data_IF_297483584400
#
_entry.id   IF_297483584400
#
_cell.length_a   1.000
_cell.length_b   1.000
_cell.length_c   1.000
_cell.angle_alpha   90.00
_cell.angle_beta   90.00
_cell.angle_gamma   90.00
#
_symmetry.space_group_name_H-M   'P 1'
#
loop_
_entity.id
_entity.type
_entity.pdbx_description
1 polymer ?
#
# COMPACT_ATOMS: atom_id res chain seq x y z
N UNK A 1 -1.11 24.26 7.47
CA UNK A 1 -1.35 23.25 6.83
C UNK A 1 -1.58 22.13 8.14
N UNK A 2 -0.65 21.75 9.07
CA UNK A 2 -0.97 20.66 10.20
C UNK A 2 -0.38 21.33 11.69
N UNK A 3 -1.32 21.13 12.47
CA UNK A 3 -0.67 21.34 13.95
C UNK A 3 -1.05 20.08 15.20
N UNK A 4 -0.45 19.48 15.48
CA UNK A 4 -0.04 18.54 16.04
C UNK A 4 0.62 18.67 17.55
N UNK A 5 -0.36 18.26 18.58
CA UNK A 5 0.20 18.43 19.93
C UNK A 5 0.81 16.83 20.74
N UNK A 6 1.09 16.97 21.79
CA UNK A 6 1.70 15.86 22.28
C UNK A 6 2.97 15.13 21.64
N UNK A 7 3.49 13.96 21.83
CA UNK A 7 4.34 13.13 21.37
C UNK A 7 3.69 12.00 19.91
N UNK A 8 4.62 12.37 18.99
CA UNK A 8 4.02 11.71 17.88
C UNK A 8 5.10 11.73 16.32
N UNK A 9 4.87 11.01 15.55
CA UNK A 9 5.78 11.55 13.94
C UNK A 9 4.50 11.34 12.65
N UNK A 10 5.39 12.38 12.18
CA UNK A 10 4.57 12.40 10.76
C UNK A 10 5.09 10.94 9.75
N UNK A 11 4.34 10.35 9.20
CA UNK A 11 5.18 9.13 8.23
C UNK A 11 4.75 9.21 6.74
N UNK A 12 3.78 10.44 6.35
CA UNK A 12 3.47 10.62 4.93
C UNK A 12 3.45 11.74 4.81
N UNK A 13 3.82 12.36 3.85
CA UNK A 13 3.60 13.71 3.51
C UNK A 13 3.28 13.88 1.77
N UNK A 14 2.39 13.97 1.19
CA UNK A 14 1.34 13.98 0.12
C UNK A 14 0.61 15.10 -0.43
N UNK A 15 1.41 16.05 -1.75
CA UNK A 15 0.28 16.87 -2.19
C UNK A 15 0.25 16.17 -3.85
N UNK A 16 -0.74 16.16 -3.98
CA UNK A 16 -1.20 16.59 -5.51
C UNK A 16 -0.30 17.41 -6.76
N UNK A 17 -0.02 17.63 -7.66
CA UNK A 17 -0.07 19.10 -8.58
C UNK A 17 -0.62 19.68 -8.34
N UNK A 18 -0.69 21.61 -8.18
CA UNK A 18 -1.30 22.27 -7.85
C UNK A 18 -2.29 23.02 -8.40
N UNK A 19 -1.33 23.00 -9.81
CA UNK A 19 -1.98 24.20 -11.09
C UNK A 19 -2.30 23.08 -12.36
N UNK A 20 -3.26 23.21 -13.23
CA UNK A 20 -3.29 22.83 -14.23
C UNK A 20 -2.85 23.45 -16.15
N UNK A 21 -1.85 24.66 -15.72
CA UNK A 21 -2.02 25.36 -16.89
C UNK A 21 -0.32 25.17 -17.15
N UNK A 22 0.49 24.59 -16.21
CA UNK A 22 1.85 23.67 -16.56
C UNK A 22 1.99 22.32 -16.16
N UNK A 23 3.25 21.11 -16.75
CA UNK A 23 3.55 20.19 -15.78
C UNK A 23 4.68 20.19 -15.22
N UNK A 24 4.04 19.54 -13.94
CA UNK A 24 5.11 19.37 -13.17
C UNK A 24 5.10 20.14 -12.14
N UNK A 25 4.92 21.20 -11.71
CA UNK A 25 4.80 22.20 -10.80
C UNK A 25 3.87 22.52 -9.31
N UNK A 26 3.50 22.28 -8.04
CA UNK A 26 3.77 23.03 -7.19
C UNK A 26 4.78 24.55 -7.64
N UNK A 27 3.71 25.71 -8.14
CA UNK A 27 4.51 26.50 -8.77
C UNK A 27 5.58 27.19 -8.77
N UNK A 28 7.07 26.31 -8.76
CA UNK A 28 7.91 26.77 -9.33
C UNK A 28 8.50 28.20 -8.25
N UNK A 29 7.73 28.77 -7.73
CA UNK A 29 7.70 29.68 -6.79
C UNK A 29 8.20 29.53 -5.34
N UNK A 30 9.19 28.81 -5.20
CA UNK A 30 9.97 28.38 -4.21
C UNK A 30 8.97 28.60 -2.76
N UNK A 31 8.01 28.17 -2.74
CA UNK A 31 7.35 27.93 -1.96
C UNK A 31 7.90 26.90 -0.60
N UNK A 32 8.30 27.67 0.63
CA UNK A 32 8.80 26.94 1.38
C UNK A 32 8.43 26.33 2.69
N UNK A 33 8.58 24.85 2.98
CA UNK A 33 7.89 24.44 3.36
C UNK A 33 8.79 24.33 4.69
N UNK A 34 7.78 24.72 5.95
CA UNK A 34 8.80 24.94 7.54
C UNK A 34 8.11 23.90 8.47
N UNK A 35 8.68 23.31 8.96
CA UNK A 35 8.23 21.88 10.16
C UNK A 35 9.24 23.16 11.48
N UNK A 36 7.85 23.01 12.39
CA UNK A 36 8.50 23.59 13.63
C UNK A 36 8.44 21.92 14.70
N UNK A 37 9.33 21.91 15.38
CA UNK A 37 8.62 20.51 16.73
C UNK A 37 9.19 20.93 18.38
N UNK A 38 8.42 20.43 18.42
CA UNK A 38 8.91 20.27 20.29
C UNK A 38 8.59 22.11 21.08
N UNK A 39 7.30 22.41 20.19
CA UNK A 39 7.55 24.34 21.23
C UNK A 39 8.18 25.08 20.12
N UNK A 40 9.69 24.96 19.26
CA UNK A 40 10.74 25.36 19.25
C UNK A 40 10.34 26.48 18.08
N UNK A 41 10.67 28.07 18.57
CA UNK A 41 10.17 28.78 17.75
C UNK A 41 10.99 28.66 16.57
N UNK A 42 11.83 28.34 16.29
CA UNK A 42 12.92 28.27 15.22
C UNK A 42 12.57 26.48 14.63
N UNK A 43 12.09 26.49 13.08
CA UNK A 43 11.79 25.27 12.16
C UNK A 43 13.17 24.42 12.34
N UNK A 44 13.07 23.41 12.74
CA UNK A 44 13.79 22.32 12.35
C UNK A 44 13.95 22.13 10.71
N UNK A 45 12.94 22.39 9.87
CA UNK A 45 13.17 22.55 8.50
C UNK A 45 12.27 23.48 7.54
N UNK A 46 13.15 23.69 6.88
CA UNK A 46 13.14 25.55 6.49
C UNK A 46 13.04 24.97 5.05
N UNK A 47 12.41 24.56 3.81
CA UNK A 47 13.19 24.58 2.88
C UNK A 47 12.05 24.27 1.37
N UNK A 48 12.82 25.11 0.00
CA UNK A 48 11.91 24.82 -1.05
C UNK A 48 10.96 23.30 -0.95
N UNK A 49 9.78 23.28 -0.83
CA UNK A 49 8.60 22.24 -1.15
C UNK A 49 9.18 21.27 -2.23
N UNK A 50 9.22 21.70 -3.09
CA UNK A 50 9.96 20.93 -4.11
C UNK A 50 11.08 19.73 -4.09
N UNK A 51 12.01 20.58 -2.82
CA UNK A 51 13.39 20.05 -3.01
C UNK A 51 13.43 19.07 -2.06
N UNK A 52 12.42 18.80 -1.06
CA UNK A 52 12.00 17.36 -0.80
C UNK A 52 11.82 16.57 -1.60
N UNK A 53 10.74 16.57 -2.46
CA UNK A 53 10.04 15.67 -3.41
C UNK A 53 11.20 15.01 -3.91
N UNK A 54 12.31 15.84 -4.74
CA UNK A 54 13.66 15.76 -5.41
C UNK A 54 14.63 14.93 -5.22
N UNK A 55 14.46 15.16 -3.50
CA UNK A 55 15.50 14.38 -2.92
C UNK A 55 17.11 15.11 -2.70
N UNK A 56 16.30 16.36 -3.06
CA UNK A 56 17.94 17.16 -2.65
C UNK A 56 18.01 17.81 -1.22
N UNK A 57 17.44 17.84 -0.54
CA UNK A 57 17.14 18.33 0.79
C UNK A 57 18.27 16.76 1.33
N UNK A 58 19.08 17.11 2.52
CA UNK A 58 19.81 16.20 3.12
C UNK A 58 19.06 15.66 4.24
N UNK A 59 19.13 13.74 4.15
CA UNK A 59 17.66 13.50 4.94
C UNK A 59 16.72 12.70 4.16
N UNK A 60 16.36 13.69 2.93
CA UNK A 60 15.36 12.96 2.44
C UNK A 60 15.85 12.39 1.07
N UNK A 61 16.37 10.83 1.06
CA UNK A 61 16.92 10.22 -0.35
C UNK A 61 15.61 9.76 -0.84
N UNK A 62 15.56 9.36 -2.28
CA UNK A 62 15.05 8.70 -3.13
C UNK A 62 15.05 6.97 -2.75
N UNK A 63 14.40 6.38 -2.91
CA UNK A 63 13.09 6.18 -3.22
C UNK A 63 11.81 6.36 -2.15
N UNK A 64 12.40 7.00 -0.90
CA UNK A 64 11.73 7.08 -0.19
C UNK A 64 10.74 8.65 0.37
N UNK A 65 11.10 9.80 -0.47
CA UNK A 65 10.47 10.68 -1.39
C UNK A 65 10.75 10.57 -2.72
N UNK A 66 10.08 11.35 -3.57
CA UNK A 66 9.45 11.56 -5.11
C UNK A 66 8.28 12.14 -5.64
N UNK A 67 8.37 12.13 -6.67
CA UNK A 67 7.10 12.91 -7.77
C UNK A 67 7.14 12.04 -8.86
N UNK A 68 5.73 11.90 -9.42
CA UNK A 68 5.38 11.30 -10.78
C UNK A 68 4.11 11.22 -10.78
N UNK A 69 3.71 10.88 -12.01
CA UNK A 69 1.97 10.76 -12.66
C UNK A 69 0.89 11.71 -11.36
N UNK A 70 1.97 13.01 -11.16
CA UNK A 70 0.73 13.75 -10.82
C UNK A 70 1.13 14.35 -9.42
N UNK A 71 1.28 12.83 -8.58
CA UNK A 71 1.66 13.34 -7.02
C UNK A 71 3.14 13.04 -6.73
N UNK A 72 3.47 14.20 -5.49
CA UNK A 72 4.62 14.15 -4.62
C UNK A 72 3.95 13.72 -3.72
N UNK A 73 5.19 12.82 -2.94
CA UNK A 73 5.16 11.96 -1.84
C UNK A 73 6.96 12.46 -1.01
N UNK A 74 6.25 11.93 0.51
CA UNK A 74 7.36 11.46 1.52
C UNK A 74 7.30 10.74 2.29
N UNK A 75 8.08 9.57 2.44
CA UNK A 75 7.80 8.68 3.50
C UNK A 75 9.10 8.47 4.73
N UNK A 76 9.28 9.95 4.47
CA UNK A 76 10.70 10.10 5.71
C UNK A 76 9.97 10.28 7.00
N UNK A 77 10.44 9.71 7.90
CA UNK A 77 9.95 9.75 9.57
C UNK A 77 10.01 11.00 9.87
N UNK A 78 9.25 11.86 10.66
CA UNK A 78 9.68 13.46 11.14
C UNK A 78 9.34 13.29 12.70
N UNK A 79 9.56 12.56 13.68
CA UNK A 79 9.26 12.09 15.19
C UNK A 79 9.22 13.40 15.76
N UNK A 80 8.55 13.95 16.54
CA UNK A 80 8.11 14.89 17.40
C UNK A 80 7.89 14.29 18.84
N UNK A 81 8.46 15.01 20.28
CA UNK A 81 8.11 14.41 21.70
C UNK A 81 7.02 15.24 22.04
N UNK A 82 6.60 16.97 21.50
CA UNK A 82 5.88 17.74 22.30
C UNK A 82 5.22 18.75 21.40
N UNK A 83 4.54 17.93 20.25
CA UNK A 83 3.85 18.95 19.53
C UNK A 83 4.64 19.18 17.93
N UNK A 84 4.17 19.33 17.17
CA UNK A 84 4.46 19.51 15.35
C UNK A 84 3.92 20.63 15.14
N UNK A 85 4.01 21.68 14.02
CA UNK A 85 3.48 22.27 13.14
C UNK A 85 4.20 22.69 11.47
N UNK A 86 3.12 22.39 10.55
CA UNK A 86 3.42 22.24 9.45
C UNK A 86 2.93 23.29 8.83
N UNK A 87 3.71 24.38 8.24
CA UNK A 87 3.67 25.77 7.37
C UNK A 87 4.10 25.29 6.02
N UNK A 88 3.47 25.80 5.07
CA UNK A 88 3.80 26.36 3.58
C UNK A 88 3.50 27.65 3.29
N UNK A 89 4.77 28.26 2.94
CA UNK A 89 4.63 29.78 2.56
C UNK A 89 4.56 29.81 1.61
N UNK A 90 3.38 30.01 0.89
CA UNK A 90 2.94 30.27 -0.22
C UNK A 90 1.38 29.96 -0.96
N UNK A 91 1.24 30.35 -1.99
CA UNK A 91 -0.88 29.76 -2.26
C UNK A 91 -1.35 29.09 -3.27
N UNK A 92 -0.38 28.84 -3.56
CA UNK A 92 -0.58 27.78 -4.70
C UNK A 92 -0.51 26.24 -4.59
N UNK A 93 -0.54 25.81 -2.93
CA UNK A 93 -0.35 24.47 -2.13
C UNK A 93 -2.33 24.56 -2.41
N UNK A 94 -2.80 23.52 -2.80
CA UNK A 94 -4.25 23.81 -2.80
C UNK A 94 -4.91 22.35 -2.13
N UNK A 95 -4.23 21.38 -2.38
CA UNK A 95 -4.71 19.84 -1.37
C UNK A 95 -2.91 19.15 -0.95
N UNK A 96 -3.45 18.66 -0.26
CA UNK A 96 -1.92 17.94 0.60
C UNK A 96 -2.95 16.85 1.62
N UNK A 97 -2.17 15.82 2.07
CA UNK A 97 -1.95 14.91 2.74
C UNK A 97 -1.14 15.12 4.15
N UNK A 98 -1.00 15.10 5.28
CA UNK A 98 -0.32 15.37 6.09
C UNK A 98 -0.87 13.99 6.97
N UNK A 99 -0.47 12.37 6.81
CA UNK A 99 -0.68 11.61 8.05
C UNK A 99 0.48 11.15 9.20
N UNK A 100 0.02 11.01 10.04
CA UNK A 100 0.93 11.13 11.41
C UNK A 100 0.26 10.27 12.25
N UNK A 101 0.90 9.62 13.36
CA UNK A 101 0.73 8.88 14.43
C UNK A 101 1.37 9.78 15.89
N UNK A 102 0.13 9.69 16.62
CA UNK A 102 0.18 10.06 17.76
C UNK A 102 0.51 9.23 19.30
N UNK A 103 1.42 9.52 19.79
CA UNK A 103 2.12 7.94 20.65
C UNK A 103 1.21 8.93 22.07
N UNK A 104 1.33 7.68 23.03
CA UNK A 104 0.83 7.72 24.39
C UNK A 104 1.77 8.32 25.29
N UNK A 105 3.50 8.59 25.09
CA UNK A 105 4.28 9.10 25.77
C UNK A 105 5.22 9.72 24.46
N UNK A 106 5.94 10.75 25.45
CA UNK A 106 7.46 11.04 24.26
C UNK A 106 8.86 9.72 24.74
N UNK A 107 8.72 8.87 25.31
CA UNK A 107 9.54 7.90 25.73
C UNK A 107 9.73 7.30 24.93
N UNK A 108 11.32 7.19 24.47
CA UNK A 108 12.16 6.78 23.26
C UNK A 108 12.02 7.58 22.20
N UNK A 109 11.54 8.11 22.25
CA UNK A 109 11.37 8.95 20.67
C UNK A 109 12.35 10.05 20.74
N UNK A 110 13.02 10.09 19.91
CA UNK A 110 14.29 10.98 19.33
C UNK A 110 13.43 11.84 18.32
N UNK A 111 13.90 13.13 18.73
CA UNK A 111 13.16 14.07 17.89
C UNK A 111 13.66 14.15 16.42
N UNK A 112 12.99 14.37 15.10
CA UNK A 112 14.17 14.89 14.03
C UNK A 112 15.17 15.94 14.13
N UNK A 113 15.98 15.43 13.15
CA UNK A 113 17.00 16.76 12.86
C UNK A 113 17.42 16.80 11.49
N UNK A 114 17.41 17.96 11.02
CA UNK A 114 18.00 18.52 9.63
C UNK A 114 19.22 19.34 10.04
N UNK A 115 20.55 19.03 9.48
CA UNK A 115 21.22 17.62 8.90
C UNK A 115 20.40 16.38 9.83
N UNK A 116 20.66 15.01 9.11
CA UNK A 116 20.05 13.68 10.26
C UNK A 116 21.79 13.55 10.67
N UNK A 117 21.45 13.04 11.78
CA UNK A 117 22.73 12.15 12.65
C UNK A 117 23.82 10.88 11.57
N UNK A 118 24.22 10.19 11.92
CA UNK A 118 25.39 9.11 11.33
C UNK A 118 24.08 8.08 11.25
N UNK A 119 23.62 7.71 12.74
CA UNK A 119 22.77 6.84 12.68
C UNK A 119 21.60 6.71 11.92
N UNK A 120 20.77 8.13 11.89
CA UNK A 120 19.45 8.13 10.80
C UNK A 120 20.07 8.29 9.21
N UNK A 121 20.99 8.43 8.91
CA UNK A 121 22.03 8.68 7.48
C UNK A 121 21.73 6.85 7.31
N UNK A 122 22.30 6.04 8.11
CA UNK A 122 22.50 5.01 8.12
C UNK A 122 21.26 4.17 7.95
N UNK A 123 19.76 4.31 8.90
CA UNK A 123 18.71 3.82 8.73
C UNK A 123 17.81 4.25 7.48
N UNK A 124 18.23 5.74 6.89
CA UNK A 124 17.76 6.31 5.88
C UNK A 124 18.43 5.54 4.46
N UNK A 125 19.78 5.36 4.79
CA UNK A 125 19.78 4.56 3.40
C UNK A 125 20.00 2.95 3.17
N UNK A 126 19.54 2.54 4.88
CA UNK A 126 19.14 1.09 4.57
C UNK A 126 17.71 0.65 3.95
N UNK A 127 16.92 1.88 4.52
CA UNK A 127 15.13 2.07 3.95
C UNK A 127 15.49 2.24 2.37
N UNK A 128 16.14 3.32 1.86
CA UNK A 128 16.35 3.65 0.22
C UNK A 128 16.94 2.81 -0.35
N UNK A 129 17.70 1.76 0.31
CA UNK A 129 18.22 0.69 -0.88
C UNK A 129 16.81 -0.63 -0.65
N UNK A 130 16.38 -0.70 0.58
CA UNK A 130 15.53 -1.97 0.15
C UNK A 130 14.68 -1.69 -0.64
N UNK A 131 13.82 -0.04 -0.51
CA UNK A 131 12.96 0.70 -1.53
C UNK A 131 13.16 0.72 -2.99
N UNK A 132 14.57 0.43 -3.29
CA UNK A 132 15.35 0.56 -4.71
C UNK A 132 15.44 -0.71 -5.16
N UNK A 133 15.10 -1.97 -4.49
CA UNK A 133 15.14 -3.48 -4.32
C UNK A 133 14.21 -4.29 -4.71
N UNK A 134 12.82 -3.70 -5.32
CA UNK A 134 11.83 -3.99 -5.69
C UNK A 134 11.36 -5.07 -6.27
N UNK A 135 10.88 -6.48 -5.88
CA UNK A 135 10.90 -7.86 -6.55
C UNK A 135 12.42 -8.88 -6.17
N UNK A 136 13.51 -8.10 -5.75
CA UNK A 136 14.70 -9.16 -5.18
C UNK A 136 14.28 -9.25 -3.80
N UNK A 137 14.08 -10.57 -2.96
CA UNK A 137 13.50 -10.97 -2.15
C UNK A 137 14.97 -11.04 -1.14
N UNK A 138 16.02 -11.49 -1.57
CA UNK A 138 17.03 -11.42 -1.23
C UNK A 138 17.72 -9.72 -0.73
N UNK A 139 17.38 -8.78 -0.90
CA UNK A 139 17.09 -7.34 -0.44
C UNK A 139 16.70 -7.10 0.73
N UNK A 140 15.67 -8.21 1.41
CA UNK A 140 14.83 -7.54 2.83
C UNK A 140 15.72 -8.30 3.86
N UNK A 141 16.63 -9.00 3.23
CA UNK A 141 17.94 -9.05 4.89
C UNK A 141 17.24 -10.24 5.06
N UNK A 142 16.64 -11.24 4.81
CA UNK A 142 15.72 -12.39 5.21
C UNK A 142 17.05 -13.43 5.33
N UNK A 143 17.66 -14.02 6.28
CA UNK A 143 18.51 -14.66 6.93
C UNK A 143 18.14 -16.34 7.73
N UNK A 144 18.88 -17.41 7.18
CA UNK A 144 18.24 -19.19 7.38
C UNK A 144 16.95 -19.37 6.72
N UNK A 145 16.68 -18.58 5.07
CA UNK A 145 15.47 -18.85 4.64
C UNK A 145 15.28 -20.64 4.22
N UNK A 146 14.28 -21.25 4.59
CA UNK A 146 13.53 -22.56 3.97
C UNK A 146 12.62 -22.19 2.63
N UNK A 147 13.31 -23.04 1.21
CA UNK A 147 12.34 -23.12 0.48
C UNK A 147 12.03 -24.25 -0.22
N UNK A 148 10.61 -24.21 0.09
CA UNK A 148 9.70 -25.39 -0.49
C UNK A 148 9.16 -24.84 -1.75
N UNK A 149 9.34 -25.79 -3.10
CA UNK A 149 8.86 -25.76 -4.20
C UNK A 149 7.96 -26.55 -4.62
N UNK A 150 6.23 -26.44 -4.95
CA UNK A 150 5.62 -27.41 -5.44
C UNK A 150 5.04 -27.16 -6.17
N UNK A 151 4.83 -28.43 -7.35
CA UNK A 151 4.30 -28.16 -8.80
C UNK A 151 2.68 -28.59 -8.45
N UNK A 152 2.02 -27.73 -8.67
CA UNK A 152 0.49 -27.60 -8.30
C UNK A 152 -0.38 -28.17 -9.54
N UNK A 153 -1.03 -29.07 -9.54
CA UNK A 153 -2.24 -29.39 -10.64
C UNK A 153 -3.38 -28.98 -9.86
N UNK A 154 -4.18 -28.24 -10.30
CA UNK A 154 -5.37 -28.09 -9.85
C UNK A 154 -6.41 -28.30 -10.73
N UNK A 155 -7.29 -29.54 -9.99
CA UNK A 155 -8.57 -29.96 -10.80
C UNK A 155 -9.66 -28.81 -11.07
N UNK A 156 -10.55 -29.04 -11.68
CA UNK A 156 -11.96 -28.61 -11.64
C UNK A 156 -12.77 -28.99 -10.30
N UNK A 157 -13.24 -28.08 -9.48
CA UNK A 157 -13.70 -28.43 -8.41
C UNK A 157 -12.86 -29.21 -7.41
N UNK A 158 -11.65 -29.66 -7.74
CA UNK A 158 -11.05 -30.01 -6.49
C UNK A 158 -9.98 -28.97 -5.77
N UNK A 159 -9.91 -29.50 -4.55
CA UNK A 159 -8.78 -28.58 -3.95
C UNK A 159 -7.62 -29.16 -3.24
N UNK A 160 -6.49 -28.89 -3.81
CA UNK A 160 -4.92 -28.43 -3.88
C UNK A 160 -5.01 -27.95 -2.16
N UNK A 161 -4.16 -28.92 -1.10
CA UNK A 161 -3.54 -27.98 0.27
C UNK A 161 -2.40 -28.64 0.02
N UNK A 162 -1.52 -27.27 0.29
CA UNK A 162 -0.25 -27.52 0.66
C UNK A 162 -0.12 -26.54 2.12
N UNK A 163 0.57 -28.00 3.14
CA UNK A 163 0.35 -27.54 4.45
C UNK A 163 1.99 -27.46 4.35
N UNK A 164 2.32 -26.34 5.43
CA UNK A 164 3.37 -25.96 5.34
C UNK A 164 4.24 -26.33 6.92
N UNK A 165 5.39 -26.40 7.08
CA UNK A 165 6.49 -26.78 8.25
C UNK A 165 5.80 -26.57 9.59
N UNK A 166 5.38 -27.54 10.07
CA UNK A 166 5.40 -26.89 11.69
C UNK A 166 5.98 -25.91 12.41
N UNK A 167 5.24 -25.33 13.83
CA UNK A 167 5.99 -24.48 14.50
C UNK A 167 5.84 -23.23 14.33
N UNK A 168 6.51 -22.10 14.99
CA UNK A 168 6.05 -20.66 14.93
C UNK A 168 7.08 -20.45 14.32
N UNK A 169 6.62 -20.06 12.84
CA UNK A 169 7.44 -19.60 11.62
C UNK A 169 6.87 -18.71 11.01
N UNK A 170 7.84 -18.17 10.26
CA UNK A 170 6.80 -16.96 8.82
C UNK A 170 7.34 -16.83 7.64
N UNK A 171 6.08 -17.18 6.96
CA UNK A 171 6.67 -17.09 5.50
C UNK A 171 6.87 -15.77 5.08
N UNK A 172 8.09 -16.00 4.27
CA UNK A 172 8.87 -14.42 3.86
C UNK A 172 8.70 -14.30 2.42
N UNK A 173 8.50 -15.08 1.51
CA UNK A 173 7.48 -15.16 0.49
C UNK A 173 7.03 -16.41 -0.39
N UNK A 174 5.87 -15.93 -0.82
CA UNK A 174 5.44 -16.77 -2.00
C UNK A 174 5.56 -16.36 -3.73
N UNK A 175 6.36 -16.95 -3.94
CA UNK A 175 6.28 -16.85 -5.61
C UNK A 175 5.18 -18.46 -6.51
N UNK A 176 4.84 -17.25 -7.56
CA UNK A 176 4.11 -18.47 -8.42
C UNK A 176 4.55 -18.28 -9.97
N UNK A 177 4.94 -19.65 -10.67
CA UNK A 177 5.47 -19.34 -12.14
C UNK A 177 5.01 -20.24 -12.66
N UNK A 178 5.22 -20.31 -13.69
CA UNK A 178 4.41 -21.03 -14.64
C UNK A 178 4.63 -20.28 -15.82
N UNK A 179 3.61 -20.87 -17.09
CA UNK A 179 3.82 -20.71 -18.34
C UNK A 179 2.89 -19.33 -18.73
N UNK A 180 3.30 -18.12 -19.45
CA UNK A 180 2.28 -17.03 -19.32
C UNK A 180 1.01 -17.94 -20.16
N UNK A 181 0.45 -18.70 -20.20
CA UNK A 181 -0.95 -19.20 -20.24
C UNK A 181 -1.49 -19.72 -19.18
N UNK A 182 -0.51 -20.17 -18.65
CA UNK A 182 -1.07 -21.01 -17.17
C UNK A 182 -1.40 -19.53 -16.18
N UNK A 183 -0.57 -18.47 -16.23
CA UNK A 183 -0.67 -17.54 -15.53
C UNK A 183 -1.68 -16.27 -15.78
N UNK A 184 -2.25 -16.36 -17.26
CA UNK A 184 -3.70 -15.93 -17.32
C UNK A 184 -4.81 -16.60 -16.94
N UNK A 185 -4.86 -17.79 -16.36
CA UNK A 185 -5.90 -18.46 -16.12
C UNK A 185 -5.95 -18.58 -14.48
N UNK A 186 -4.87 -18.11 -13.63
CA UNK A 186 -4.55 -17.91 -12.26
C UNK A 186 -6.08 -17.09 -11.61
N UNK A 187 -6.48 -16.06 -12.57
CA UNK A 187 -7.83 -15.12 -12.02
C UNK A 187 -8.70 -16.16 -11.47
N UNK A 188 -8.55 -17.44 -12.29
CA UNK A 188 -9.86 -18.17 -12.14
C UNK A 188 -9.44 -19.16 -10.56
N UNK A 189 -8.29 -18.83 -10.08
CA UNK A 189 -8.43 -19.86 -8.69
C UNK A 189 -8.26 -19.04 -7.70
N UNK A 190 -9.16 -19.49 -6.89
CA UNK A 190 -9.47 -19.11 -5.03
C UNK A 190 -8.25 -19.98 -4.39
N UNK A 191 -7.29 -18.61 -3.63
CA UNK A 191 -6.16 -18.83 -2.79
C UNK A 191 -7.23 -18.79 -1.29
N UNK A 192 -6.69 -19.92 -0.46
CA UNK A 192 -7.22 -19.68 0.76
C UNK A 192 -5.70 -19.99 1.24
N UNK A 193 -5.45 -19.00 2.69
CA UNK A 193 -4.62 -19.37 3.67
C UNK A 193 -5.18 -19.57 5.24
N UNK A 194 -5.50 -20.63 5.72
CA UNK A 194 -5.48 -21.11 7.46
C UNK A 194 -4.20 -20.84 8.32
N UNK A 195 -4.55 -19.77 9.07
CA UNK A 195 -3.21 -20.21 10.20
C UNK A 195 -4.10 -20.68 11.56
N UNK A 196 -2.72 -21.72 11.81
CA UNK A 196 -2.87 -22.04 13.73
C UNK A 196 -4.11 -23.16 13.95
N UNK A 197 -4.68 -23.51 12.79
CA UNK A 197 -6.12 -24.45 12.81
C UNK A 197 -7.18 -23.77 12.82
N UNK A 198 -7.35 -22.19 12.29
CA UNK A 198 -8.20 -21.22 12.65
C UNK A 198 -9.72 -21.97 11.47
N UNK A 199 -10.83 -21.87 11.59
CA UNK A 199 -11.68 -21.94 11.20
C UNK A 199 -12.35 -21.58 9.80
N UNK A 200 -12.06 -20.19 9.94
CA UNK A 200 -12.19 -19.57 8.69
C UNK A 200 -10.53 -19.22 8.00
N UNK A 201 -10.38 -19.19 7.14
CA UNK A 201 -9.29 -18.60 6.69
C UNK A 201 -9.35 -17.19 6.68
N UNK A 202 -7.78 -16.88 6.78
CA UNK A 202 -7.47 -15.13 6.91
C UNK A 202 -7.47 -14.90 5.85
N UNK A 203 -6.80 -15.44 4.77
CA UNK A 203 -7.03 -15.01 3.42
C UNK A 203 -7.84 -15.83 2.57
N UNK A 204 -8.20 -14.82 1.93
CA UNK A 204 -9.50 -15.91 0.98
C UNK A 204 -9.76 -15.10 -0.21
N UNK A 205 -9.32 -14.88 -1.00
CA UNK A 205 -9.14 -13.74 -2.13
C UNK A 205 -8.38 -14.56 -4.09
N UNK A 206 -9.47 -14.40 -4.87
CA UNK A 206 -8.51 -14.43 -6.21
C UNK A 206 -6.98 -14.50 -6.53
N UNK A 207 -6.43 -15.66 -6.73
CA UNK A 207 -5.28 -15.80 -6.43
C UNK A 207 -4.14 -14.47 -7.45
N UNK A 208 -4.64 -14.42 -8.18
CA UNK A 208 -4.30 -12.93 -8.82
C UNK A 208 -4.32 -11.70 -8.18
N UNK A 209 -5.42 -11.69 -8.03
CA UNK A 209 -5.58 -10.40 -6.71
C UNK A 209 -4.34 -10.23 -5.62
N UNK A 210 -4.00 -11.61 -4.82
CA UNK A 210 -3.36 -11.69 -3.99
C UNK A 210 -1.94 -11.28 -4.33
N UNK A 211 -1.53 -11.34 -5.37
CA UNK A 211 -0.22 -11.07 -6.28
C UNK A 211 -0.14 -9.80 -6.78
N UNK A 212 -1.31 -9.04 -7.05
CA UNK A 212 -1.57 -8.04 -7.59
C UNK A 212 -1.14 -8.07 -8.92
N UNK A 213 -1.82 -9.06 -9.78
CA UNK A 213 -1.49 -9.34 -11.29
C UNK A 213 -2.96 -9.36 -11.68
N UNK A 214 -3.83 -8.97 -11.03
CA UNK A 214 -5.45 -9.00 -11.63
C UNK A 214 -5.73 -8.22 -12.93
N UNK A 215 -6.23 -8.06 -14.08
CA UNK A 215 -6.43 -6.99 -15.11
C UNK A 215 -4.89 -7.08 -15.77
N UNK A 216 -4.23 -8.17 -15.70
CA UNK A 216 -3.49 -8.19 -16.60
C UNK A 216 -2.23 -6.74 -16.90
N UNK A 217 -1.63 -6.74 -15.78
CA UNK A 217 -0.58 -5.21 -15.81
C UNK A 217 0.39 -5.17 -16.58
N UNK A 218 1.18 -6.63 -16.84
CA UNK A 218 2.24 -6.86 -16.99
C UNK A 218 2.78 -7.19 -15.85
N UNK A 219 4.73 -7.16 -16.86
CA UNK A 219 5.63 -6.60 -15.26
C UNK A 219 5.46 -5.51 -14.92
N UNK A 220 5.63 -5.40 -13.49
CA UNK A 220 5.95 -4.11 -12.78
C UNK A 220 6.21 -4.88 -10.94
N UNK A 221 7.04 -4.13 -10.87
CA UNK A 221 7.59 -4.35 -9.05
C UNK A 221 7.44 -3.26 -8.43
N UNK A 222 7.00 -3.83 -7.18
CA UNK A 222 6.67 -3.22 -5.70
C UNK A 222 7.26 -3.77 -4.66
N UNK A 223 7.27 -3.32 -3.62
CA UNK A 223 7.87 -3.68 -2.08
C UNK A 223 6.81 -4.91 -2.01
N UNK A 224 5.80 -5.06 -1.81
CA UNK A 224 5.35 -6.37 -0.99
C UNK A 224 4.95 -7.59 -2.21
N UNK A 225 4.31 -7.10 -3.29
CA UNK A 225 3.55 -7.75 -4.26
C UNK A 225 3.86 -7.36 -5.95
N UNK A 226 3.94 -8.04 -6.57
CA UNK A 226 4.35 -7.86 -8.59
C UNK A 226 4.46 -8.98 -8.66
N UNK A 227 5.77 -8.65 -10.36
CA UNK A 227 6.22 -9.73 -10.99
C UNK A 227 7.32 -9.35 -11.26
N UNK A 228 8.41 -10.78 -11.71
CA UNK A 228 9.56 -10.66 -12.28
C UNK A 228 9.58 -10.91 -13.38
N UNK A 229 11.07 -11.91 -13.96
CA UNK A 229 10.94 -12.15 -15.35
C UNK A 229 10.91 -13.94 -14.70
N UNK A 230 11.16 -14.50 -13.18
CA UNK A 230 10.34 -15.57 -12.73
C UNK A 230 9.43 -16.18 -12.35
N UNK A 231 8.45 -14.79 -12.43
CA UNK A 231 6.98 -15.06 -12.08
C UNK A 231 6.33 -13.99 -11.08
N UNK A 232 5.24 -14.13 -10.32
CA UNK A 232 4.24 -13.38 -9.13
C UNK A 232 5.10 -14.13 -7.85
N UNK A 233 5.40 -12.45 -7.21
CA UNK A 233 5.63 -12.53 -5.89
C UNK A 233 4.71 -11.71 -5.08
N UNK A 234 4.87 -12.04 -3.54
CA UNK A 234 4.21 -11.29 -2.37
C UNK A 234 4.80 -11.68 -1.49
N UNK A 235 5.64 -11.03 -0.91
CA UNK A 235 6.62 -10.37 0.07
C UNK A 235 6.14 -10.02 1.58
N UNK A 236 4.89 -10.42 1.83
CA UNK A 236 4.10 -10.02 2.94
C UNK A 236 4.47 -10.93 3.89
N UNK A 237 4.60 -10.26 5.04
CA UNK A 237 5.55 -11.65 6.41
C UNK A 237 4.24 -12.28 6.39
N UNK A 238 3.92 -13.41 6.80
CA UNK A 238 3.12 -14.32 7.39
C UNK A 238 3.42 -15.19 8.63
N UNK A 239 3.31 -14.55 9.80
CA UNK A 239 4.28 -15.59 10.79
C UNK A 239 2.08 -15.98 11.27
N UNK A 240 2.61 -17.49 11.64
CA UNK A 240 2.11 -18.51 12.39
C UNK A 240 2.33 -19.08 13.79
N UNK A 241 1.70 -19.38 14.41
CA UNK A 241 2.60 -20.19 15.56
C UNK A 241 2.99 -21.74 16.10
N UNK A 242 1.46 -22.50 14.99
CA UNK A 242 1.71 -24.22 15.35
C UNK A 242 1.88 -24.48 13.37
N UNK A 243 0.50 -24.06 12.47
CA UNK A 243 0.50 -24.56 11.38
C UNK A 243 0.12 -23.57 10.24
N UNK A 244 0.08 -24.03 8.99
CA UNK A 244 -0.26 -23.08 8.04
C UNK A 244 -0.77 -23.77 6.82
N UNK A 245 -2.15 -23.68 6.17
CA UNK A 245 -2.28 -23.92 4.93
C UNK A 245 -2.25 -23.58 4.03
N UNK A 246 -1.92 -23.50 2.91
CA UNK A 246 -2.26 -22.84 1.69
C UNK A 246 -3.44 -24.06 0.90
N UNK A 247 -4.60 -23.33 0.69
CA UNK A 247 -5.21 -23.96 -0.17
C UNK A 247 -5.92 -23.38 -1.35
N UNK A 248 -5.68 -23.97 -2.55
CA UNK A 248 -5.97 -23.39 -4.24
C UNK A 248 -7.24 -24.36 -4.91
N UNK A 249 -8.30 -23.61 -5.04
CA UNK A 249 -9.29 -24.83 -5.70
C UNK A 249 -9.45 -23.66 -7.28
N UNK A 250 -10.17 -24.06 -7.70
CA UNK A 250 -10.74 -23.51 -9.06
C UNK A 250 -12.02 -24.48 -10.04
N UNK A 251 -12.51 -23.90 -10.96
CA UNK A 251 -13.37 -24.64 -11.39
C UNK A 251 -12.99 -24.89 -12.60
N UNK A 252 -12.01 -24.45 -13.05
CA UNK A 252 -11.15 -24.98 -14.34
C UNK A 252 -9.57 -25.49 -14.33
N UNK A 253 -8.94 -26.38 -14.99
CA UNK A 253 -7.76 -26.91 -14.76
C UNK A 253 -6.83 -25.62 -14.66
N UNK A 254 -6.21 -25.81 -13.86
CA UNK A 254 -4.54 -24.74 -13.57
C UNK A 254 -3.78 -25.39 -13.25
N UNK A 255 -2.56 -25.04 -13.98
CA UNK A 255 -1.32 -25.43 -13.43
C UNK A 255 -0.11 -24.41 -13.13
N UNK A 256 0.93 -24.81 -11.79
CA UNK A 256 2.09 -23.95 -11.92
C UNK A 256 3.01 -24.24 -10.87
N UNK A 257 3.83 -23.62 -10.29
CA UNK A 257 4.90 -23.78 -9.58
C UNK A 257 4.75 -22.94 -8.35
N UNK A 258 4.57 -23.22 -6.88
CA UNK A 258 4.19 -22.44 -5.85
C UNK A 258 5.84 -22.87 -5.18
N UNK A 259 6.48 -21.97 -4.75
CA UNK A 259 7.51 -21.27 -4.08
C UNK A 259 6.91 -20.67 -2.58
N UNK A 260 6.83 -21.50 -1.33
CA UNK A 260 7.16 -20.64 -0.37
C UNK A 260 8.47 -20.73 0.39
N UNK A 261 8.83 -19.82 0.70
CA UNK A 261 10.08 -19.00 1.24
C UNK A 261 9.26 -19.13 3.23
N UNK A 262 10.51 -19.68 3.92
CA UNK A 262 9.94 -19.86 5.59
C UNK A 262 10.99 -19.20 6.49
N UNK A 263 11.12 -19.11 7.24
CA UNK A 263 11.89 -18.70 8.14
C UNK A 263 11.38 -19.51 9.80
N UNK A 264 12.20 -20.42 10.80
CA UNK A 264 11.67 -20.34 11.99
C UNK A 264 11.77 -19.28 12.93
N UNK A 265 10.80 -18.87 13.81
CA UNK A 265 11.06 -18.09 14.55
C UNK A 265 11.28 -18.95 15.90
N UNK A 266 12.23 -18.30 17.39
CA UNK A 266 12.68 -18.88 18.27
C UNK A 266 11.41 -19.12 18.86
N UNK A 267 10.50 -17.83 18.99
CA UNK A 267 9.30 -18.52 19.88
C UNK A 267 8.29 -17.46 19.43
N UNK A 268 6.95 -17.89 19.86
CA UNK A 268 5.93 -17.42 18.72
C UNK A 268 5.48 -15.71 19.94
N UNK A 269 5.37 -14.96 19.44
CA UNK A 269 5.04 -13.48 20.39
C UNK A 269 3.67 -13.20 19.66
N UNK A 270 3.19 -12.88 20.75
CA UNK A 270 1.49 -12.08 20.63
C UNK A 270 1.12 -10.65 19.94
N UNK A 271 2.42 -10.27 19.50
CA UNK A 271 2.81 -8.98 19.30
C UNK A 271 2.90 -8.86 17.51
N UNK A 272 3.19 -10.23 17.04
CA UNK A 272 3.35 -10.28 15.43
C UNK A 272 1.97 -10.43 14.67
N UNK A 273 1.34 -10.37 14.93
CA UNK A 273 0.05 -10.67 13.79
C UNK A 273 -0.59 -11.86 13.15
N UNK A 274 -1.64 -12.18 12.55
CA UNK A 274 -1.55 -13.12 11.61
C UNK A 274 -1.82 -12.24 9.69
N UNK A 275 -1.16 -12.45 8.80
CA UNK A 275 -1.67 -11.96 7.88
C UNK A 275 -2.95 -12.40 7.46
N UNK A 276 -3.72 -11.37 7.09
CA UNK A 276 -5.29 -11.24 6.21
C UNK A 276 -5.68 -10.30 4.86
N UNK A 277 -6.17 -11.04 4.23
CA UNK A 277 -6.35 -10.43 3.02
C UNK A 277 -8.04 -10.95 2.78
N UNK A 278 -8.64 -9.61 2.19
CA UNK A 278 -10.53 -9.86 2.06
C UNK A 278 -10.36 -9.32 0.57
N UNK A 279 -11.65 -9.75 -0.07
CA UNK A 279 -11.83 -9.19 -1.36
C UNK A 279 -12.48 -9.20 -1.75
N UNK A 280 -12.85 -7.44 -1.98
CA UNK A 280 -14.68 -6.87 -2.19
C UNK A 280 -14.94 -7.05 -3.51
N UNK A 281 -16.20 -6.67 -3.60
CA UNK A 281 -16.57 -6.54 -5.08
C UNK A 281 -17.95 -5.85 -5.77
N UNK A 282 -18.05 -4.92 -6.44
CA UNK A 282 -19.35 -4.08 -6.69
C UNK A 282 -19.60 -3.79 -8.03
N UNK A 283 -20.39 -5.00 -8.44
CA UNK A 283 -20.06 -4.57 -10.30
C UNK A 283 -21.42 -5.02 -10.35
N UNK A 284 -22.29 -3.35 -11.06
CA UNK A 284 -21.53 -2.15 -10.71
C UNK A 284 -21.84 -1.56 -9.45
N UNK A 285 -21.15 -0.09 -8.66
CA UNK A 285 -21.54 -0.11 -7.45
C UNK A 285 -22.74 0.86 -7.34
N UNK A 286 -22.75 1.09 -6.49
CA UNK A 286 -24.67 1.54 -6.20
C UNK A 286 -24.14 3.18 -5.34
N UNK A 287 -25.26 3.91 -5.58
CA UNK A 287 -25.61 5.10 -5.51
C UNK A 287 -25.31 5.02 -3.86
N UNK A 288 -24.24 6.37 -3.32
CA UNK A 288 -24.48 5.87 -1.71
C UNK A 288 -24.17 5.09 -0.95
N UNK A 289 -23.25 4.05 -1.53
CA UNK A 289 -22.75 2.84 -1.01
C UNK A 289 -21.01 2.60 -1.13
N UNK A 290 -20.42 3.25 -0.03
CA UNK A 290 -18.76 2.95 -0.05
C UNK A 290 -18.91 1.34 -0.74
N UNK A 291 -17.56 1.09 -1.52
CA UNK A 291 -17.13 0.44 -1.98
C UNK A 291 -15.96 -0.34 -0.38
N UNK A 292 -16.45 -1.12 -0.05
CA UNK A 292 -15.55 -1.83 0.99
C UNK A 292 -13.49 -2.41 0.87
N UNK A 293 -13.00 -1.82 1.60
CA UNK A 293 -11.84 -2.45 1.38
C UNK A 293 -11.25 -3.74 2.50
N UNK A 294 -11.61 -3.27 4.07
CA UNK A 294 -11.60 -3.96 5.39
C UNK A 294 -12.50 -3.40 6.29
N UNK A 295 -13.23 -4.74 6.92
CA UNK A 295 -13.99 -4.22 7.93
C UNK A 295 -14.32 -5.36 8.47
N UNK A 296 -13.91 -5.03 10.23
CA UNK A 296 -12.87 -6.15 11.25
C UNK A 296 -12.97 -5.47 12.57
N UNK A 297 -13.43 -6.59 13.80
CA UNK A 297 -13.36 -6.28 14.48
C UNK A 297 -12.10 -6.79 15.02
N UNK A 298 -11.32 -6.57 15.77
CA UNK A 298 -10.31 -6.83 16.57
C UNK A 298 -9.04 -6.38 16.71
N UNK A 299 -7.56 -6.68 17.08
CA UNK A 299 -6.23 -5.41 17.03
C UNK A 299 -5.91 -6.04 15.82
N UNK A 300 -4.93 -4.97 15.46
CA UNK A 300 -4.47 -4.45 14.13
C UNK A 300 -3.85 -3.93 13.76
N UNK A 301 -3.39 -4.06 11.90
CA UNK A 301 -3.11 -2.43 11.68
C UNK A 301 -3.20 -3.23 10.02
N UNK A 302 -4.01 -1.87 9.23
CA UNK A 302 -4.20 -2.04 8.04
C UNK A 302 -2.77 -1.65 7.13
N UNK A 303 -2.17 -2.76 5.85
CA UNK A 303 -0.95 -2.41 5.60
C UNK A 303 -1.30 -2.69 4.14
N UNK A 304 -2.03 -2.24 3.41
CA UNK A 304 -2.01 -2.01 2.14
C UNK A 304 -3.60 -2.42 1.03
N UNK A 305 -3.80 -2.05 0.09
CA UNK A 305 -4.52 -1.91 -1.03
C UNK A 305 -4.31 -2.67 -2.45
N UNK A 306 -4.90 -3.59 -3.23
CA UNK A 306 -4.54 -3.18 -4.19
C UNK A 306 -6.22 -3.35 -4.91
N UNK A 307 -6.81 -2.49 -5.92
CA UNK A 307 -7.92 -1.86 -6.43
C UNK A 307 -7.86 -1.78 -7.89
N UNK A 308 -8.48 -3.06 -8.42
CA UNK A 308 -9.28 -2.55 -9.89
C UNK A 308 -10.39 -1.98 -10.43
N UNK A 309 -10.50 -1.14 -10.95
CA UNK A 309 -11.78 -0.28 -11.58
C UNK A 309 -11.65 -0.40 -12.51
N UNK A 310 -12.97 -0.72 -13.24
CA UNK A 310 -13.55 -0.79 -14.63
C UNK A 310 -15.16 0.39 -14.70
N UNK A 311 -15.25 0.97 -16.09
CA UNK A 311 -16.04 1.54 -16.17
C UNK A 311 -16.45 2.37 -17.83
N UNK A 312 -17.95 2.31 -18.20
CA UNK A 312 -18.47 3.01 -19.08
C UNK A 312 -18.24 4.28 -19.22
N UNK A 313 -17.60 5.34 -19.67
CA UNK A 313 -17.87 6.86 -19.73
C UNK A 313 -18.11 7.18 -21.25
N UNK A 314 -19.13 8.14 -21.06
CA UNK A 314 -19.77 9.06 -22.08
C UNK A 314 -18.28 10.26 -22.13
N UNK A 315 -17.33 10.80 -21.70
CA UNK A 315 -16.87 11.51 -21.21
C UNK A 315 -15.11 11.18 -21.44
N UNK A 316 -15.38 10.46 -21.73
CA UNK A 316 -13.24 9.78 -21.31
C UNK A 316 -13.02 9.96 -20.61
N UNK A 317 -13.34 10.52 -19.40
CA UNK A 317 -12.86 10.32 -18.15
C UNK A 317 -12.83 9.47 -16.98
N UNK A 318 -12.52 9.16 -16.19
CA UNK A 318 -12.37 8.23 -15.33
C UNK A 318 -13.28 8.46 -13.64
N UNK A 319 -14.47 9.55 -13.74
CA UNK A 319 -14.28 10.42 -12.71
C UNK A 319 -14.65 9.63 -11.51
N UNK A 320 -14.94 8.49 -11.52
CA UNK A 320 -14.87 7.54 -10.39
C UNK A 320 -14.20 7.42 -9.04
N UNK A 321 -12.65 8.09 -9.94
CA UNK A 321 -11.39 8.41 -9.10
C UNK A 321 -11.64 9.58 -8.32
N UNK A 322 -12.43 10.28 -8.44
CA UNK A 322 -12.51 11.56 -7.35
C UNK A 322 -13.18 10.81 -6.20
N UNK A 323 -13.09 9.79 -6.00
CA UNK A 323 -13.97 9.10 -4.76
C UNK A 323 -12.75 9.17 -3.46
N UNK A 324 -13.22 9.95 -2.54
CA UNK A 324 -12.27 9.69 -1.54
C UNK A 324 -12.27 8.39 0.23
N UNK A 325 -11.24 7.76 0.28
CA UNK A 325 -10.87 7.12 1.34
C UNK A 325 -11.32 7.46 2.54
N UNK A 326 -11.98 6.11 3.29
CA UNK A 326 -12.87 6.61 4.56
C UNK A 326 -12.12 5.67 5.34
N UNK A 327 -10.92 5.97 6.39
CA UNK A 327 -11.20 5.06 7.70
C UNK A 327 -11.32 5.19 8.78
N UNK A 328 -12.62 4.81 8.88
CA UNK A 328 -13.05 4.51 10.69
C UNK A 328 -11.94 3.77 11.55
N UNK A 329 -11.59 3.97 12.68
CA UNK A 329 -10.71 3.06 13.73
C UNK A 329 -11.14 3.50 15.09
N UNK A 330 -11.50 2.14 15.48
CA UNK A 330 -11.96 2.06 17.18
C UNK A 330 -12.99 2.79 17.01
N UNK A 331 -14.08 3.30 15.80
CA UNK A 331 -14.70 4.09 16.03
C UNK A 331 -15.38 5.62 15.76
N UNK A 332 -13.98 5.86 15.23
CA UNK A 332 -13.27 7.24 15.22
C UNK A 332 -12.98 7.35 13.93
N UNK A 333 -13.36 8.65 13.16
CA UNK A 333 -12.87 8.88 11.51
C UNK A 333 -11.24 9.09 11.92
N UNK A 334 -10.10 8.57 11.16
CA UNK A 334 -8.86 8.57 11.40
C UNK A 334 -8.69 9.29 10.08
N UNK A 335 -8.64 8.58 8.80
CA UNK A 335 -8.51 9.28 7.68
C UNK A 335 -9.95 9.52 6.92
N UNK A 336 -10.13 10.68 5.97
CA UNK A 336 -11.11 10.95 4.77
C UNK A 336 -10.01 12.05 3.72
N UNK A 337 -9.73 11.23 2.62
CA UNK A 337 -9.29 11.25 1.49
C UNK A 337 -9.61 12.36 1.19
N UNK A 338 -9.07 13.02 -0.33
CA UNK A 338 -9.63 13.88 -1.50
C UNK A 338 -9.47 13.47 -2.55
N UNK A 339 -9.53 12.38 -3.16
CA UNK A 339 -9.43 11.68 -4.37
C UNK A 339 -8.89 9.94 -4.33
N UNK A 340 -9.55 9.50 -5.14
CA UNK A 340 -8.69 7.89 -5.05
C UNK A 340 -7.22 8.13 -5.71
N UNK A 341 -6.75 9.07 -6.91
CA UNK A 341 -5.83 8.66 -7.54
C UNK A 341 -4.71 9.78 -6.35
N UNK A 342 -5.24 10.48 -5.10
CA UNK A 342 -3.92 10.83 -4.26
C UNK A 342 -4.04 10.00 -3.45
N UNK A 343 -5.50 8.81 -2.78
CA UNK A 343 -5.13 8.08 -2.05
C UNK A 343 -3.52 7.24 -2.48
N UNK A 344 -3.78 6.73 -3.38
CA UNK A 344 -2.69 6.37 -4.28
C UNK A 344 -1.30 6.95 -4.96
N UNK A 345 -1.21 8.31 -3.89
CA UNK A 345 -0.11 8.83 -3.93
C UNK A 345 0.30 9.25 -6.10
N UNK A 346 -0.65 9.60 -6.99
CA UNK A 346 -0.94 10.23 -8.10
C UNK A 346 -1.72 11.79 -7.76
N UNK A 347 -2.06 11.48 -8.81
CA UNK A 347 -2.69 13.36 -9.13
C UNK A 347 -3.28 13.64 -10.05
N UNK A 348 -4.30 14.10 -10.29
CA UNK A 348 -4.66 15.24 -11.59
C UNK A 348 -4.90 14.21 -12.44
N UNK A 349 -5.82 12.98 -12.92
CA UNK A 349 -5.95 12.20 -13.67
C UNK A 349 -6.28 12.82 -15.28
N UNK A 350 -6.12 12.04 -15.79
CA UNK A 350 -6.11 12.30 -17.90
C UNK A 350 -5.83 13.76 -17.65
N UNK A 351 -5.08 14.27 -17.25
CA UNK A 351 -3.81 15.70 -17.34
C UNK A 351 -2.70 15.37 -18.09
N UNK A 352 -2.44 16.31 -19.45
CA UNK A 352 -0.78 16.20 -20.00
C UNK A 352 0.19 15.88 -18.58
N UNK A 353 0.95 15.44 -18.81
CA UNK A 353 2.10 15.23 -17.77
C UNK A 353 1.59 14.49 -16.39
N UNK A 354 0.81 13.84 -16.51
CA UNK A 354 0.29 13.73 -14.82
C UNK A 354 0.05 12.13 -14.65
N UNK A 355 -0.87 11.57 -13.87
CA UNK A 355 -1.75 10.55 -14.67
C UNK A 355 -2.40 10.12 -15.80
N UNK A 356 -1.50 9.94 -16.80
CA UNK A 356 -2.49 9.79 -18.03
C UNK A 356 -1.57 8.40 -18.64
N UNK A 357 -0.98 7.06 -17.72
CA UNK A 357 -0.25 6.19 -18.43
C UNK A 357 0.23 5.42 -17.25
N UNK A 358 0.39 4.14 -17.46
CA UNK A 358 0.53 3.36 -16.07
C UNK A 358 1.87 3.38 -15.60
N UNK A 359 1.78 3.51 -14.39
CA UNK A 359 3.02 3.61 -13.31
C UNK A 359 2.93 2.57 -12.35
N UNK A 360 3.90 2.53 -11.48
CA UNK A 360 4.82 1.92 -10.58
C UNK A 360 6.00 2.45 -9.66
N UNK A 361 5.20 2.42 -8.42
CA UNK A 361 6.44 3.18 -7.47
C UNK A 361 6.75 1.71 -6.14
N UNK A 362 7.77 1.99 -5.48
CA UNK A 362 8.27 0.88 -4.40
C UNK A 362 7.13 0.24 -3.34
N UNK A 363 6.06 1.89 -3.08
CA UNK A 363 4.56 1.79 -2.47
C UNK A 363 3.39 1.77 -2.70
N UNK A 364 3.36 2.46 -4.33
CA UNK A 364 2.13 2.76 -5.09
C UNK A 364 2.19 2.59 -6.25
N UNK A 365 0.95 2.78 -7.13
CA UNK A 365 1.15 2.86 -8.63
C UNK A 365 0.04 2.93 -9.15
N UNK A 366 -0.39 2.80 -10.54
CA UNK A 366 -1.36 2.60 -11.21
C UNK A 366 -0.70 1.42 -12.45
N UNK A 367 -0.51 0.40 -11.87
CA UNK A 367 -0.39 -0.62 -12.68
C UNK A 367 -1.01 -0.65 -14.28
N UNK A 368 -2.21 -0.52 -14.41
CA UNK A 368 -2.89 -0.79 -15.28
C UNK A 368 -3.89 1.30 -15.35
N UNK A 369 -3.25 1.91 -16.53
CA UNK A 369 -4.47 3.05 -16.37
C UNK A 369 -4.63 3.31 -18.37
N UNK A 370 -5.69 2.93 -18.44
CA UNK A 370 -6.26 3.05 -19.98
C UNK A 370 -7.10 3.60 -20.09
N UNK A 371 -7.27 4.80 -20.86
CA UNK A 371 -8.75 5.79 -21.36
C UNK A 371 -8.72 5.47 -22.84
N UNK A 372 -9.74 3.88 -23.04
CA UNK A 372 -9.90 3.53 -24.15
C UNK A 372 -11.14 3.26 -24.78
N UNK A 373 -11.32 4.22 -26.20
CA UNK A 373 -12.84 4.23 -26.46
C UNK A 373 -14.02 4.85 -25.57
N UNK A 374 -14.95 4.29 -25.03
CA UNK A 374 -15.91 4.62 -23.58
C UNK A 374 -15.30 3.97 -23.09
N UNK A 375 -14.53 3.16 -22.52
CA UNK A 375 -14.35 1.97 -21.30
C UNK A 375 -12.82 2.47 -20.90
N UNK A 376 -12.27 3.12 -19.66
CA UNK A 376 -11.55 3.17 -18.94
C UNK A 376 -11.43 2.01 -17.93
N UNK A 377 -10.43 2.04 -17.66
CA UNK A 377 -9.59 1.00 -16.93
C UNK A 377 -8.65 1.82 -15.88
N UNK A 378 -8.41 1.85 -14.32
CA UNK A 378 -7.58 1.86 -13.74
C UNK A 378 -7.35 1.11 -12.45
N UNK A 379 -6.28 0.43 -12.25
CA UNK A 379 -5.92 -0.50 -11.45
C UNK A 379 -4.92 -0.31 -10.56
N UNK A 380 -4.88 0.26 -9.28
CA UNK A 380 -3.78 1.09 -8.32
C UNK A 380 -3.50 0.12 -7.43
N UNK A 381 -2.19 0.04 -7.03
CA UNK A 381 -2.03 -0.27 -5.44
C UNK A 381 -1.46 0.77 -4.77
N UNK A 382 -1.31 0.91 -2.94
CA UNK A 382 -0.64 1.06 -2.13
C UNK A 382 -0.21 0.07 -0.93
N UNK A 383 1.02 0.66 -0.70
CA UNK A 383 1.71 -0.04 0.51
C UNK A 383 1.79 0.55 2.04
N UNK A 384 1.03 0.40 3.04
CA UNK A 384 1.21 1.32 4.36
C UNK A 384 2.26 0.78 5.01
N UNK A 385 3.70 0.39 4.66
CA UNK A 385 5.37 0.34 5.26
C UNK A 385 5.25 0.83 5.68
N UNK A 386 5.38 2.49 5.90
CA UNK A 386 5.99 3.34 6.70
C UNK A 386 4.80 4.24 6.83
N UNK A 387 3.72 3.65 7.16
CA UNK A 387 2.56 4.58 7.51
C UNK A 387 1.40 3.52 7.79
N UNK A 388 1.56 2.35 8.67
CA UNK A 388 0.22 1.13 8.76
C UNK A 388 -0.66 2.39 9.42
N UNK A 389 -2.13 1.77 9.22
CA UNK A 389 -2.97 2.36 10.23
C UNK A 389 -3.48 1.29 10.97
N UNK A 390 -3.36 1.34 12.49
CA UNK A 390 -3.34 0.63 13.35
C UNK A 390 -4.96 1.16 14.39
N UNK A 391 -5.11 -0.16 14.82
CA UNK A 391 -6.52 -0.04 15.46
C UNK A 391 -6.75 -1.06 16.74
N UNK A 392 -7.34 -0.78 17.41
CA UNK A 392 -7.16 -1.47 18.97
C UNK A 392 -8.27 -2.29 19.21
N UNK A 393 -9.91 -2.27 17.73
CA UNK A 393 -11.47 -2.64 18.61
C UNK A 393 -11.46 -2.97 17.36
N UNK A 394 -11.09 -1.98 16.00
CA UNK A 394 -12.48 -2.10 15.10
C UNK A 394 -11.37 -1.40 13.71
N UNK A 395 -11.76 -1.85 12.56
CA UNK A 395 -11.47 -0.95 11.48
C UNK A 395 -12.15 -1.14 10.20
N UNK A 396 -13.13 0.26 10.09
CA UNK A 396 -13.93 0.36 8.55
C UNK A 396 -12.94 0.81 7.67
N UNK A 397 -12.19 0.31 6.48
CA UNK A 397 -11.69 1.38 5.65
C UNK A 397 -11.84 1.07 4.11
N UNK A 398 -13.24 1.90 3.73
CA UNK A 398 -13.38 2.17 1.97
C UNK A 398 -13.37 3.37 1.57
N UNK A 399 -13.88 3.04 0.46
CA UNK A 399 -13.89 4.38 -0.60
C UNK A 399 -14.88 4.63 -1.45
N UNK A 400 -15.18 6.43 -1.57
CA UNK A 400 -16.17 6.85 -2.48
C UNK A 400 -15.92 6.01 -3.74
N UNK A 401 -17.19 6.13 -4.56
CA UNK A 401 -17.03 6.24 -6.08
C UNK A 401 -17.33 7.50 -6.51
N UNK A 402 -16.48 8.08 -7.11
CA UNK A 402 -16.45 9.92 -7.70
C UNK A 402 -17.31 10.58 -6.62
N UNK A 403 -17.27 11.72 -6.76
CA UNK A 403 -17.20 12.85 -5.98
C UNK A 403 -18.30 13.37 -5.25
N UNK A 404 -19.27 12.49 -5.20
CA UNK A 404 -20.54 12.34 -4.65
C UNK A 404 -20.80 11.10 -4.18
N UNK A 405 -19.85 9.81 -4.73
CA UNK A 405 -20.31 8.34 -4.07
C UNK A 405 -21.48 7.86 -4.91
N UNK A 406 -20.96 8.57 -6.00
CA UNK A 406 -22.82 8.04 -7.23
C UNK A 406 -22.29 7.69 -8.69
N UNK A 407 -21.47 7.63 -8.61
CA UNK A 407 -20.30 7.29 -10.09
C UNK A 407 -20.70 6.01 -10.47
N UNK A 408 -21.09 5.39 -11.54
CA UNK A 408 -21.17 3.75 -11.49
C UNK A 408 -20.11 3.57 -12.38
N UNK A 409 -19.32 2.19 -11.79
CA UNK A 409 -18.06 1.84 -12.19
C UNK A 409 -18.25 0.28 -11.71
N UNK A 410 -17.20 -0.55 -11.70
CA UNK A 410 -16.82 -1.84 -11.75
C UNK A 410 -15.99 -1.77 -10.54
N UNK A 411 -16.33 -2.18 -9.32
CA UNK A 411 -15.40 -1.76 -8.50
C UNK A 411 -14.53 -3.54 -7.79
N UNK A 412 -13.50 -3.69 -7.55
CA UNK A 412 -12.38 -4.83 -7.06
C UNK A 412 -11.42 -4.50 -6.07
N UNK A 413 -11.52 -5.09 -5.16
CA UNK A 413 -10.42 -4.69 -4.10
C UNK A 413 -9.69 -5.94 -3.55
N UNK A 414 -8.45 -6.29 -3.38
CA UNK A 414 -7.99 -6.89 -2.03
C UNK A 414 -7.59 -5.29 -0.58
N UNK A 415 -8.45 -6.22 0.35
CA UNK A 415 -7.27 -5.54 1.59
C UNK A 415 -6.36 -6.24 2.12
N UNK A 416 -5.02 -5.48 2.21
CA UNK A 416 -4.39 -6.31 3.39
C UNK A 416 -3.63 -5.70 4.77
N UNK A 417 -4.56 -6.59 5.88
CA UNK A 417 -4.06 -6.50 7.06
C UNK A 417 -3.73 -7.05 8.01
N UNK A 418 -2.86 -6.78 9.58
CA UNK A 418 -2.08 -7.82 10.09
C UNK A 418 -3.42 -7.52 11.14
N UNK A 419 -3.93 -8.97 11.60
CA UNK A 419 -4.79 -8.86 13.00
C UNK A 419 -4.16 -10.15 13.67
N UNK A 420 -4.91 -9.69 15.33
CA UNK A 420 -3.81 -10.50 16.68
C UNK A 420 -4.94 -11.80 16.57
N UNK A 421 -5.81 -11.72 15.74
CA UNK A 421 -6.06 -12.91 15.93
C UNK A 421 -6.60 -13.84 14.45
N UNK A 422 -6.06 -15.34 14.35
CA UNK A 422 -5.82 -16.16 12.92
C UNK A 422 -6.76 -16.06 12.04
#
# INVERSE_FOLDING_TARGET
MAEMTGAGCIHRIHLPHSIYTEPGLLGRKGEHIRIYLDGNPTPALDVPLEDIFKGKVDGFPKPLVGEGHGGHYCYVPIPYRDGCKVEVDGTDVRFYAVQYRTYPSAEGIVTFTNPPTDKQREALAAAAKTWSSCGEFESLGVTNAERSEETIEVKPGEAVEVPLPAGPRMVRAIHLSGSPEALKEAGGVRLQIRWDGAETPAVDVPLDYFFCQAMQPGPFRSLLAGSTDRGWYNFMAMPYGKSAVVTLTSEKPFAGTLEIVTTTLPEWKDDLGYLHAVYNEALPTQPDVYHPWATREGRGHYIGTYMATDGQTKEKLPFWLEGDEVFTCDGELRIHGTGTEDYFNCGWYAVPGRLEGPCAYPSHGFPVYQLKDDRNLAVAYRWHVADPVPYEKSIEAKIEHGPTNKTKANYRSVGFFYDAAP
#
